data_IF_887603160915
#
_entry.id   IF_887603160915
#
_cell.length_a   1.000
_cell.length_b   1.000
_cell.length_c   1.000
_cell.angle_alpha   90.00
_cell.angle_beta   90.00
_cell.angle_gamma   90.00
#
_symmetry.space_group_name_H-M   'P 1'
#
loop_
_entity.id
_entity.type
_entity.pdbx_description
1 polymer ?
#
# COMPACT_ATOMS: atom_id res chain seq x y z
N UNK A 1 -11.43 -47.46 3.39
CA UNK A 1 -10.76 -46.64 2.65
C UNK A 1 -12.00 -45.71 2.42
N UNK A 2 -11.55 -44.53 2.92
CA UNK A 2 -10.71 -43.30 2.20
C UNK A 2 -10.90 -43.01 1.00
N UNK A 3 -12.04 -41.77 1.05
CA UNK A 3 -10.82 -40.75 1.03
C UNK A 3 -12.00 -39.85 1.33
N UNK A 4 -11.76 -38.89 2.34
CA UNK A 4 -11.84 -37.66 3.19
C UNK A 4 -10.79 -36.46 1.46
N UNK A 5 -11.32 -35.81 1.08
CA UNK A 5 -10.88 -34.52 0.58
C UNK A 5 -12.24 -33.70 -0.73
N UNK A 6 -12.59 -32.84 -0.36
CA UNK A 6 -13.93 -32.57 -1.02
C UNK A 6 -14.61 -31.06 -0.31
N UNK A 7 -13.74 -29.97 -1.25
CA UNK A 7 -14.13 -28.82 -0.43
C UNK A 7 -14.51 -28.12 0.89
N UNK A 8 -12.98 -27.33 1.46
CA UNK A 8 -12.86 -26.76 2.14
C UNK A 8 -13.29 -24.80 1.49
N UNK A 9 -13.82 -24.91 0.20
CA UNK A 9 -13.74 -24.06 -0.81
C UNK A 9 -14.78 -23.68 -1.35
N UNK A 10 -16.22 -23.19 -0.20
CA UNK A 10 -17.26 -22.60 -0.22
C UNK A 10 -17.62 -21.34 0.78
N UNK A 11 -16.52 -20.56 0.84
CA UNK A 11 -15.97 -19.63 1.90
C UNK A 11 -16.24 -18.28 0.68
N UNK A 12 -16.62 -18.20 -0.78
CA UNK A 12 -16.79 -17.35 -1.36
C UNK A 12 -18.70 -16.96 -1.77
N UNK A 13 -19.07 -17.63 -1.17
CA UNK A 13 -21.07 -17.39 -1.24
C UNK A 13 -21.31 -16.89 0.06
N UNK A 14 -21.00 -15.99 0.85
CA UNK A 14 -21.76 -14.40 1.61
C UNK A 14 -22.10 -13.71 0.39
N UNK A 15 -23.43 -13.70 -0.29
CA UNK A 15 -24.13 -13.30 -1.07
C UNK A 15 -24.03 -11.46 -0.08
N UNK A 16 -23.32 -10.14 0.11
CA UNK A 16 -23.42 -9.25 0.05
C UNK A 16 -25.00 -8.75 0.47
N UNK A 17 -25.90 -9.16 -0.04
CA UNK A 17 -26.84 -9.02 -0.70
C UNK A 17 -27.54 -8.30 1.00
N UNK A 18 -27.30 -8.93 1.91
CA UNK A 18 -28.02 -8.84 2.94
C UNK A 18 -27.79 -8.01 4.26
N UNK A 19 -26.73 -7.53 4.27
CA UNK A 19 -25.80 -6.69 5.40
C UNK A 19 -27.05 -5.52 5.26
N UNK A 20 -27.36 -5.91 6.73
CA UNK A 20 -28.46 -4.54 7.39
C UNK A 20 -27.25 -3.13 6.85
N UNK A 21 -27.77 -1.66 6.48
CA UNK A 21 -27.16 -1.01 6.64
C UNK A 21 -26.61 -0.37 7.92
N UNK A 22 -26.69 -0.03 9.09
CA UNK A 22 -25.57 -0.46 9.95
C UNK A 22 -24.25 -1.04 9.69
N UNK A 23 -24.12 -2.54 9.56
CA UNK A 23 -23.34 -3.22 9.37
C UNK A 23 -22.02 -2.74 8.39
N UNK A 24 -22.89 -2.17 7.13
CA UNK A 24 -22.03 -2.03 6.15
C UNK A 24 -21.40 -0.16 6.13
N UNK A 25 -21.74 0.30 6.64
CA UNK A 25 -20.96 1.47 7.10
C UNK A 25 -20.18 1.39 8.46
N UNK A 26 -20.37 -0.20 9.09
CA UNK A 26 -18.92 -0.38 10.40
C UNK A 26 -18.17 -1.09 9.38
N UNK A 27 -18.27 -1.92 8.59
CA UNK A 27 -16.98 -2.41 7.74
C UNK A 27 -16.26 -1.49 6.66
N UNK A 28 -17.34 -0.43 5.98
CA UNK A 28 -16.53 0.63 5.15
C UNK A 28 -15.21 1.77 6.56
N UNK A 29 -15.73 1.84 7.42
CA UNK A 29 -15.30 2.49 8.72
C UNK A 29 -13.84 1.88 8.90
N UNK A 30 -13.99 -0.09 9.25
CA UNK A 30 -12.84 -0.63 9.28
C UNK A 30 -11.45 -0.55 8.36
N UNK A 31 -12.27 -0.35 7.18
CA UNK A 31 -11.09 -0.25 5.69
C UNK A 31 -10.82 0.82 5.44
N UNK A 32 -11.28 1.39 5.77
CA UNK A 32 -10.83 3.31 5.66
C UNK A 32 -9.62 3.37 7.12
N UNK A 33 -10.22 2.40 7.96
CA UNK A 33 -8.98 2.78 9.45
C UNK A 33 -7.89 2.40 9.01
N UNK A 34 -7.59 1.08 8.23
CA UNK A 34 -6.83 0.14 7.57
C UNK A 34 -5.74 1.26 6.87
N UNK A 35 -6.62 1.35 5.44
CA UNK A 35 -6.03 2.14 4.31
C UNK A 35 -5.34 3.55 5.28
N UNK A 36 -5.88 3.96 6.14
CA UNK A 36 -5.44 5.19 7.04
C UNK A 36 -3.52 4.76 7.75
N UNK A 37 -4.19 3.65 8.42
CA UNK A 37 -2.63 2.90 8.53
C UNK A 37 -1.90 2.57 7.76
N UNK A 38 -2.08 2.24 6.35
CA UNK A 38 -0.79 1.77 5.77
C UNK A 38 -0.33 3.01 4.73
N UNK A 39 -1.41 4.27 4.63
CA UNK A 39 -0.77 5.50 4.38
C UNK A 39 -0.18 6.15 5.00
N UNK A 40 0.28 6.06 6.40
CA UNK A 40 0.62 6.69 7.01
C UNK A 40 1.80 5.87 7.47
N UNK A 41 1.96 4.53 7.02
CA UNK A 41 3.17 3.79 7.56
C UNK A 41 3.95 4.26 6.41
N UNK A 42 3.45 4.42 5.05
CA UNK A 42 4.62 4.90 4.29
C UNK A 42 5.26 6.65 4.45
N UNK A 43 4.67 7.28 4.92
CA UNK A 43 4.92 8.49 5.83
C UNK A 43 6.20 8.16 6.47
N UNK A 44 6.39 7.15 7.78
CA UNK A 44 7.13 6.59 8.95
C UNK A 44 8.05 6.11 7.96
N UNK A 45 7.71 5.29 6.87
CA UNK A 45 9.16 4.06 6.58
C UNK A 45 9.76 5.76 5.68
N UNK A 46 8.98 6.45 4.31
CA UNK A 46 9.61 7.27 4.16
C UNK A 46 11.06 8.09 5.02
N UNK A 47 10.41 8.63 5.89
CA UNK A 47 11.08 9.25 6.73
C UNK A 47 12.88 8.25 7.82
N UNK A 48 12.04 7.36 8.06
CA UNK A 48 12.90 6.27 8.30
C UNK A 48 14.22 5.48 7.22
N UNK A 49 13.60 5.72 6.03
CA UNK A 49 14.16 5.78 5.00
C UNK A 49 15.29 6.69 4.63
N UNK A 50 14.45 8.15 4.79
CA UNK A 50 15.56 9.28 4.80
C UNK A 50 16.94 9.53 5.74
N UNK A 51 16.45 8.87 6.62
CA UNK A 51 17.23 8.70 7.86
C UNK A 51 19.10 7.81 7.39
N UNK A 52 18.62 6.69 6.46
CA UNK A 52 19.72 6.40 6.16
C UNK A 52 21.06 7.32 5.61
N UNK A 53 20.81 8.46 5.64
CA UNK A 53 21.39 9.17 5.30
C UNK A 53 22.06 9.08 3.15
N UNK A 54 21.52 8.20 2.77
CA UNK A 54 21.88 8.18 1.07
C UNK A 54 21.18 9.24 0.65
N UNK A 55 21.89 9.85 -0.17
CA UNK A 55 21.44 11.35 -0.86
C UNK A 55 20.87 10.91 -2.45
N UNK A 56 21.24 9.60 -3.02
CA UNK A 56 20.83 9.25 -4.10
C UNK A 56 19.81 8.12 -3.95
N UNK A 57 19.07 8.15 -3.32
CA UNK A 57 18.08 7.12 -3.04
C UNK A 57 17.27 7.70 -1.71
N UNK A 58 15.58 8.09 -2.33
CA UNK A 58 14.54 8.39 -1.71
C UNK A 58 13.38 7.63 -1.87
N UNK A 59 12.33 7.42 -1.14
CA UNK A 59 11.40 6.49 -1.36
C UNK A 59 10.36 8.32 -1.50
N UNK A 60 9.26 7.46 -2.24
CA UNK A 60 8.59 8.32 -3.23
C UNK A 60 7.15 7.49 -3.10
N UNK A 61 5.49 8.18 -2.70
CA UNK A 61 4.56 7.57 -2.71
C UNK A 61 3.79 7.90 -4.37
N UNK A 62 3.74 6.74 -4.82
CA UNK A 62 3.00 6.88 -6.08
C UNK A 62 1.42 7.01 -5.80
N UNK A 63 0.59 7.85 -6.73
CA UNK A 63 -0.89 7.28 -6.80
C UNK A 63 -0.99 7.13 -7.95
N UNK A 64 -1.66 5.30 -8.17
CA UNK A 64 -2.87 5.35 -9.16
C UNK A 64 -4.28 5.82 -9.37
N UNK A 65 -4.82 5.34 -10.35
CA UNK A 65 -6.18 5.25 -10.40
C UNK A 65 -6.86 4.24 -8.89
N UNK A 66 -6.45 3.13 -9.17
CA UNK A 66 -6.94 2.29 -8.08
C UNK A 66 -6.29 1.97 -6.59
N UNK A 67 -4.66 2.30 -6.38
CA UNK A 67 -3.58 2.37 -5.16
C UNK A 67 -2.97 3.04 -5.24
N UNK A 68 -2.50 3.06 -4.58
CA UNK A 68 -1.21 3.79 -3.86
C UNK A 68 0.09 2.99 -3.93
N UNK A 69 1.45 3.41 -4.34
CA UNK A 69 2.34 2.15 -4.03
C UNK A 69 3.52 3.43 -3.56
N UNK A 70 4.66 2.45 -3.08
CA UNK A 70 5.92 3.25 -3.12
C UNK A 70 7.17 2.80 -3.64
N UNK A 71 7.60 4.06 -4.92
CA UNK A 71 8.30 3.69 -5.45
C UNK A 71 10.05 4.02 -4.58
N UNK A 72 10.99 3.57 -5.54
CA UNK A 72 12.35 4.04 -5.09
C UNK A 72 12.77 4.80 -6.01
N UNK A 73 13.42 6.09 -5.69
CA UNK A 73 13.71 7.15 -6.45
C UNK A 73 15.19 6.70 -6.51
N UNK A 74 16.25 6.54 -7.34
CA UNK A 74 17.29 6.35 -8.22
C UNK A 74 17.68 7.69 -8.30
N UNK A 75 18.79 8.47 -7.72
CA UNK A 75 19.17 9.46 -8.51
C UNK A 75 20.54 9.16 -9.15
N UNK A 76 21.15 9.49 -10.18
CA UNK A 76 21.88 9.04 -11.15
C UNK A 76 22.51 10.95 -11.52
N UNK A 77 23.08 11.33 -10.98
CA UNK A 77 23.37 12.76 -11.78
C UNK A 77 22.45 13.33 -11.57
N UNK A 78 21.81 14.52 -12.69
CA UNK A 78 20.24 14.98 -13.09
C UNK A 78 19.59 13.94 -13.04
N UNK A 79 19.11 12.81 -13.21
CA UNK A 79 18.51 11.91 -13.92
C UNK A 79 17.79 11.38 -12.62
N UNK A 80 16.09 11.10 -12.30
CA UNK A 80 16.11 10.84 -11.71
C UNK A 80 14.81 9.58 -12.27
N UNK A 81 15.24 8.18 -11.35
CA UNK A 81 14.57 7.10 -12.01
C UNK A 81 13.41 6.96 -10.97
N UNK A 82 12.38 6.49 -11.13
CA UNK A 82 11.12 5.84 -10.46
C UNK A 82 11.22 4.22 -10.53
N UNK A 83 11.85 3.68 -9.53
CA UNK A 83 12.01 1.94 -9.53
C UNK A 83 11.43 0.96 -8.85
N UNK A 84 11.41 -0.61 -8.82
CA UNK A 84 10.98 -1.37 -7.82
C UNK A 84 12.26 -1.86 -7.41
N UNK A 85 12.26 -2.31 -6.29
CA UNK A 85 13.67 -3.15 -5.90
C UNK A 85 14.19 -4.42 -6.75
N UNK A 86 13.09 -5.18 -7.94
CA UNK A 86 13.32 -5.77 -8.73
C UNK A 86 14.18 -5.30 -10.27
N UNK A 87 13.96 -3.71 -10.15
CA UNK A 87 14.60 -3.31 -11.59
C UNK A 87 16.21 -3.28 -11.07
N UNK A 88 16.68 -4.27 -12.31
CA UNK A 88 17.99 -4.44 -12.66
C UNK A 88 19.07 -3.06 -12.33
N UNK A 89 19.00 -1.56 -12.68
CA UNK A 89 19.28 -0.53 -12.47
C UNK A 89 19.41 -0.51 -11.00
N UNK A 90 18.62 -0.37 -10.29
CA UNK A 90 18.51 -0.56 -8.62
C UNK A 90 19.38 -1.60 -7.72
N UNK A 91 19.55 -2.61 -8.64
CA UNK A 91 20.12 -3.98 -7.88
C UNK A 91 21.66 -3.73 -8.21
N UNK A 92 22.07 -3.31 -9.75
CA UNK A 92 23.52 -3.03 -9.96
C UNK A 92 24.31 -1.68 -9.14
N UNK A 93 23.14 -0.95 -8.36
CA UNK A 93 23.24 0.16 -7.74
C UNK A 93 23.82 -0.05 -6.12
N UNK A 94 22.59 -0.70 -5.80
CA UNK A 94 22.81 -1.56 -4.17
C UNK A 94 24.15 -2.20 -3.78
N UNK A 95 23.97 -3.06 -5.04
CA UNK A 95 25.89 -4.09 -4.88
C UNK A 95 26.68 -3.35 -4.81
N UNK A 96 26.88 -1.91 -5.54
CA UNK A 96 27.96 -1.00 -5.21
C UNK A 96 28.14 -0.56 -3.44
N UNK A 97 27.30 -0.26 -2.68
CA UNK A 97 26.84 -0.46 -1.58
C UNK A 97 27.71 -1.11 -0.78
N UNK A 98 28.06 -0.65 0.45
CA UNK A 98 28.92 -1.74 1.63
C UNK A 98 27.83 -2.93 2.68
N UNK A 99 28.63 -3.65 3.11
CA UNK A 99 27.92 -4.85 3.13
C UNK A 99 26.54 -4.60 3.95
N UNK A 100 26.56 -3.36 5.21
CA UNK A 100 25.63 -3.10 6.37
C UNK A 100 24.95 -2.09 5.61
N UNK A 101 24.51 -1.51 4.41
CA UNK A 101 23.90 -0.71 4.01
C UNK A 101 23.14 -1.89 3.08
N UNK A 102 23.49 -2.77 2.34
CA UNK A 102 22.85 -3.40 1.56
C UNK A 102 21.87 -4.64 2.68
N UNK A 103 22.55 -5.09 4.08
CA UNK A 103 21.46 -5.50 4.88
C UNK A 103 20.28 -4.34 5.44
N UNK A 104 20.48 -3.32 5.65
CA UNK A 104 19.65 -2.35 5.64
C UNK A 104 18.91 -2.03 5.09
N UNK A 105 18.78 -2.06 3.81
CA UNK A 105 18.38 -1.92 2.32
C UNK A 105 17.42 -3.21 2.36
N UNK A 106 17.72 -4.15 2.20
CA UNK A 106 17.10 -5.23 2.38
C UNK A 106 16.01 -5.19 3.43
N UNK A 107 16.21 -5.32 4.52
CA UNK A 107 15.22 -5.07 5.19
C UNK A 107 14.10 -3.92 5.22
N UNK A 108 14.33 -2.52 4.54
CA UNK A 108 13.20 -2.09 4.07
C UNK A 108 12.44 -2.09 2.44
N UNK A 109 13.46 -3.19 1.98
CA UNK A 109 12.90 -4.00 0.77
C UNK A 109 11.23 -4.91 0.90
N UNK A 110 11.57 -5.59 1.75
CA UNK A 110 10.69 -6.40 2.21
C UNK A 110 9.71 -6.03 2.62
N UNK A 111 9.68 -4.84 3.59
CA UNK A 111 8.91 -3.63 4.23
C UNK A 111 7.61 -3.37 3.19
N UNK A 112 8.61 -2.10 2.21
CA UNK A 112 8.23 -1.88 1.21
C UNK A 112 7.10 -2.56 0.08
N UNK A 113 7.94 -4.16 0.16
CA UNK A 113 7.45 -5.33 -1.00
C UNK A 113 5.71 -5.52 0.33
N UNK A 114 5.26 -6.23 1.20
CA UNK A 114 4.65 -5.96 1.86
C UNK A 114 3.96 -5.12 1.76
N UNK A 115 4.12 -3.92 2.30
CA UNK A 115 2.87 -2.80 2.15
C UNK A 115 2.28 -2.29 0.86
N UNK A 116 3.47 -2.24 -0.21
CA UNK A 116 2.51 -1.93 -1.44
C UNK A 116 1.57 -3.49 -1.81
N UNK A 117 2.29 -4.56 -1.71
CA UNK A 117 0.87 -5.75 -1.62
C UNK A 117 -0.27 -5.62 -1.07
N UNK A 118 -0.32 -4.91 0.75
CA UNK A 118 -1.74 -4.74 1.29
C UNK A 118 -2.30 -3.57 1.26
N UNK A 119 -1.96 -2.46 0.26
CA UNK A 119 -2.03 -1.17 -0.35
C UNK A 119 -2.61 -1.75 -1.05
N UNK A 120 -2.58 -2.61 -2.16
CA UNK A 120 -3.34 -2.78 -3.27
C UNK A 120 -4.18 -3.62 -2.97
N UNK A 121 -4.44 -4.35 -1.94
CA UNK A 121 -5.07 -5.12 -1.69
C UNK A 121 -6.43 -4.66 -0.96
N UNK A 122 -6.37 -3.48 0.03
CA UNK A 122 -6.98 -2.95 0.94
C UNK A 122 -7.75 -1.48 0.13
N UNK A 123 -7.23 -1.21 -0.61
CA UNK A 123 -7.41 0.19 -1.52
C UNK A 123 -8.26 -0.67 -3.15
N UNK A 124 -8.39 -2.28 -3.42
CA UNK A 124 -9.70 -3.05 -4.10
C UNK A 124 -10.19 -3.40 -3.41
N UNK A 125 -10.35 -3.59 -2.06
CA UNK A 125 -11.65 -3.75 -0.49
C UNK A 125 -12.57 -2.29 -0.57
N UNK A 126 -11.71 -1.59 -0.34
CA UNK A 126 -12.22 -0.37 -0.27
C UNK A 126 -13.24 0.82 -1.38
N UNK A 127 -12.76 -0.10 -2.87
CA UNK A 127 -13.60 0.15 -3.57
C UNK A 127 -14.90 -0.42 -4.00
N UNK A 128 -14.55 -1.94 -3.66
CA UNK A 128 -15.45 -2.94 -3.88
C UNK A 128 -16.54 -2.77 -3.20
N UNK A 129 -15.99 -2.39 -1.81
CA UNK A 129 -17.33 -1.97 -0.27
C UNK A 129 -17.96 -0.91 -1.09
N UNK A 130 -17.25 0.20 -1.40
CA UNK A 130 -17.87 1.28 -2.12
C UNK A 130 -19.11 1.54 -2.67
N UNK A 131 -18.69 0.18 -3.83
CA UNK A 131 -19.81 0.03 -5.42
C UNK A 131 -21.21 -0.80 -4.29
N UNK A 132 -20.57 -1.78 -3.63
CA UNK A 132 -21.58 -2.75 -3.33
C UNK A 132 -21.97 -1.62 -2.36
N UNK A 133 -22.39 -1.08 -1.58
CA UNK A 133 -23.11 0.28 -0.50
C UNK A 133 -23.98 0.87 -1.75
N UNK A 134 -23.63 1.10 -2.75
CA UNK A 134 -24.03 2.22 -3.60
C UNK A 134 -23.61 3.56 -3.21
N UNK A 135 -22.21 3.95 -2.84
CA UNK A 135 -21.61 4.86 -2.23
C UNK A 135 -21.58 5.69 -3.65
N UNK A 136 -22.18 7.27 -3.75
CA UNK A 136 -21.59 7.92 -4.73
C UNK A 136 -20.15 8.09 -5.12
N UNK A 137 -19.43 7.49 -6.29
CA UNK A 137 -18.08 7.73 -6.84
C UNK A 137 -17.88 9.05 -6.27
N UNK A 138 -18.39 9.89 -6.58
CA UNK A 138 -17.87 11.34 -6.56
C UNK A 138 -17.80 11.61 -4.46
N UNK A 139 -18.34 10.99 -3.70
CA UNK A 139 -17.90 10.91 -2.25
C UNK A 139 -16.95 10.08 -1.65
N UNK A 140 -16.52 9.24 -2.39
CA UNK A 140 -15.82 8.34 -2.52
C UNK A 140 -14.23 9.23 -2.30
N UNK A 141 -13.62 8.61 -1.46
CA UNK A 141 -12.31 9.50 -1.08
C UNK A 141 -11.14 8.63 -2.27
N UNK A 142 -11.09 9.56 -3.35
CA UNK A 142 -9.63 9.43 -4.36
C UNK A 142 -8.54 9.08 -3.46
N UNK A 143 -7.72 7.97 -4.11
CA UNK A 143 -6.23 7.62 -4.40
C UNK A 143 -5.53 8.94 -3.91
N UNK A 144 -5.53 9.68 -5.42
CA UNK A 144 -4.31 10.72 -5.03
C UNK A 144 -4.59 11.39 -4.04
N UNK A 145 -5.86 11.45 -3.39
CA UNK A 145 -6.40 12.79 -2.30
C UNK A 145 -6.51 12.55 -0.63
N UNK A 146 -5.74 11.22 -0.65
CA UNK A 146 -5.82 10.33 0.71
C UNK A 146 -5.03 10.91 1.66
N UNK A 147 -3.34 11.30 0.88
CA UNK A 147 -2.46 12.09 1.95
C UNK A 147 -3.09 13.53 2.40
N UNK A 148 -4.10 14.24 1.43
CA UNK A 148 -4.83 15.64 2.51
C UNK A 148 -5.84 15.08 3.08
N UNK A 149 -6.62 14.29 2.87
CA UNK A 149 -7.44 13.67 3.86
C UNK A 149 -6.73 13.30 4.93
N UNK A 150 -5.28 12.47 5.35
CA UNK A 150 -4.94 12.07 6.88
C UNK A 150 -4.50 13.33 7.25
N UNK A 151 -3.98 14.41 6.64
CA UNK A 151 -3.08 16.02 7.19
C UNK A 151 -4.70 16.48 7.55
N UNK A 152 -5.74 16.20 7.35
CA UNK A 152 -6.95 16.93 7.66
C UNK A 152 -7.56 16.19 9.24
N UNK A 153 -7.03 14.65 9.36
CA UNK A 153 -7.65 13.86 10.46
C UNK A 153 -6.66 13.93 11.74
N UNK A 154 -5.20 14.77 11.46
CA UNK A 154 -4.44 15.17 12.52
C UNK A 154 -4.59 15.98 12.63
N UNK A 155 -5.10 16.96 12.24
CA UNK A 155 -5.70 18.65 12.76
C UNK A 155 -6.63 19.00 13.53
N UNK A 156 -7.56 17.54 13.44
CA UNK A 156 -8.56 17.72 14.16
C UNK A 156 -8.59 16.92 15.80
#
# INVERSE_FOLDING_TARGET
>A
MESEDGSLYNIYSISFNNIKEPASIIEFGRQLSRLEKLESRIRDLTEDFKNLGRSQLSLFRRSFTSHSEIKVILKQGNERSELTFEHEALKHYLDSLDAIDQKLIRTFETEITLLNANLKIEWTRFFEFARAASIDEKSVIQVKNFPTYLDRLQQS
#
